data_IF_174896032066
#
_entry.id   IF_174896032066
#
_cell.length_a   1.000
_cell.length_b   1.000
_cell.length_c   1.000
_cell.angle_alpha   90.00
_cell.angle_beta   90.00
_cell.angle_gamma   90.00
#
_symmetry.space_group_name_H-M   'P 1'
#
loop_
_entity.id
_entity.type
_entity.pdbx_description
1 polymer ?
#
# COMPACT_ATOMS: atom_id res chain seq x y z
N UNK A 1 14.82 15.55 8.37
CA UNK A 1 15.14 13.75 8.28
C UNK A 1 14.46 13.58 6.82
N UNK A 2 14.55 13.79 5.90
CA UNK A 2 14.24 13.41 4.26
C UNK A 2 14.25 11.90 3.91
N UNK A 3 12.83 11.11 3.67
CA UNK A 3 12.81 10.35 3.40
C UNK A 3 13.81 9.07 3.63
N UNK A 4 13.16 7.68 4.25
CA UNK A 4 14.10 6.68 4.00
C UNK A 4 13.92 6.27 2.39
N UNK A 5 14.79 5.04 2.71
CA UNK A 5 15.04 4.23 1.44
C UNK A 5 13.54 3.64 0.83
N UNK A 6 12.67 4.52 -0.08
CA UNK A 6 11.63 4.38 -0.22
C UNK A 6 11.43 3.13 -0.66
N UNK A 7 10.37 2.26 0.04
CA UNK A 7 9.43 0.77 -0.14
C UNK A 7 8.85 0.96 -1.42
N UNK A 8 9.35 0.44 -2.60
CA UNK A 8 8.66 0.21 -3.93
C UNK A 8 7.35 -0.48 -3.25
N UNK A 9 6.39 -0.13 -3.99
CA UNK A 9 5.01 -0.58 -3.98
C UNK A 9 4.77 -2.30 -3.78
N UNK A 10 5.52 -2.63 -4.66
CA UNK A 10 5.73 -4.25 -4.41
C UNK A 10 5.73 -4.94 -2.78
N UNK A 11 7.02 -4.13 -2.17
CA UNK A 11 7.40 -4.20 -0.91
C UNK A 11 6.53 -3.87 0.14
N UNK A 12 5.59 -3.18 0.03
CA UNK A 12 4.26 -2.69 0.93
C UNK A 12 3.25 -3.54 1.10
N UNK A 13 2.47 -4.11 -0.22
CA UNK A 13 2.07 -5.23 -0.90
C UNK A 13 2.28 -6.25 -0.44
N UNK A 14 3.58 -7.07 -0.53
CA UNK A 14 4.01 -8.02 0.13
C UNK A 14 4.18 -8.01 1.96
N UNK A 15 4.17 -7.01 2.36
CA UNK A 15 3.63 -6.52 3.75
C UNK A 15 2.69 -6.75 4.39
N UNK A 16 1.77 -5.96 3.87
CA UNK A 16 0.60 -6.47 3.96
C UNK A 16 0.01 -8.03 3.69
N UNK A 17 0.29 -8.40 2.91
CA UNK A 17 -0.44 -10.11 2.43
C UNK A 17 0.32 -10.65 3.46
N UNK A 18 1.73 -10.04 3.98
CA UNK A 18 2.30 -11.30 5.04
C UNK A 18 1.87 -11.64 6.26
N UNK A 19 1.54 -9.97 6.52
CA UNK A 19 0.88 -10.02 7.68
C UNK A 19 -0.68 -10.74 7.78
N UNK A 20 -2.19 -10.29 7.02
CA UNK A 20 -2.87 -10.78 6.59
C UNK A 20 -2.89 -12.77 6.97
N UNK A 21 -1.31 -13.34 5.99
CA UNK A 21 -1.29 -14.36 5.65
C UNK A 21 -0.84 -14.83 7.69
N UNK A 22 -0.09 -14.29 8.36
CA UNK A 22 0.41 -14.53 9.11
C UNK A 22 -1.31 -14.43 10.45
N UNK A 23 -1.85 -13.07 10.58
CA UNK A 23 -3.26 -12.98 11.47
C UNK A 23 -4.23 -14.57 11.09
N UNK A 24 -4.13 -14.87 9.81
CA UNK A 24 -4.69 -15.75 9.88
C UNK A 24 -4.43 -17.43 10.14
N UNK A 25 -2.84 -17.55 10.36
CA UNK A 25 -2.56 -18.92 10.85
C UNK A 25 -2.25 -18.51 12.35
N UNK A 26 -2.02 -17.35 12.85
CA UNK A 26 -2.54 -17.36 14.17
C UNK A 26 -3.96 -17.28 14.96
N UNK A 27 -4.98 -17.23 13.61
CA UNK A 27 -6.60 -16.96 14.16
C UNK A 27 -6.76 -15.61 14.90
N UNK A 28 -5.59 -14.66 14.91
CA UNK A 28 -5.93 -13.46 15.03
C UNK A 28 -6.89 -12.18 14.17
N UNK A 29 -7.59 -11.40 14.79
CA UNK A 29 -8.51 -10.50 14.31
C UNK A 29 -7.90 -9.62 13.73
N UNK A 30 -8.14 -9.07 12.64
CA UNK A 30 -7.43 -8.24 12.14
C UNK A 30 -8.30 -7.18 11.27
N UNK A 31 -7.91 -5.79 11.53
CA UNK A 31 -8.58 -4.36 11.06
C UNK A 31 -8.17 -3.33 10.48
N UNK A 32 -7.93 -3.44 9.27
CA UNK A 32 -7.43 -2.56 7.97
C UNK A 32 -8.71 -1.68 8.02
N UNK A 33 -7.65 -0.38 8.01
CA UNK A 33 -8.79 0.85 7.32
C UNK A 33 -7.69 1.30 6.04
N UNK A 34 -8.53 1.39 4.86
CA UNK A 34 -7.43 2.24 3.29
C UNK A 34 -8.26 3.56 3.89
N UNK A 35 -7.15 4.37 3.94
CA UNK A 35 -8.02 6.17 3.59
C UNK A 35 -7.69 6.56 2.44
N UNK A 36 -8.59 7.28 2.02
CA UNK A 36 -8.74 7.84 0.84
C UNK A 36 -8.97 9.43 0.82
N UNK A 37 -8.05 10.39 0.26
CA UNK A 37 -8.59 11.58 0.36
C UNK A 37 -9.39 12.28 -0.76
N UNK A 38 -10.63 12.92 -0.27
CA UNK A 38 -11.14 13.78 -1.18
C UNK A 38 -10.33 14.33 -2.45
N UNK A 39 -10.06 14.55 -3.42
CA UNK A 39 -9.25 15.77 -4.33
C UNK A 39 -7.80 16.37 -3.99
N UNK A 40 -7.14 15.10 -3.14
CA UNK A 40 -5.85 15.51 -2.21
C UNK A 40 -5.40 16.85 -2.89
N UNK A 41 -4.53 16.70 -3.83
CA UNK A 41 -3.96 17.68 -4.24
C UNK A 41 -4.59 18.56 -4.41
N UNK A 42 -5.84 19.07 -4.99
CA UNK A 42 -6.71 20.25 -5.10
C UNK A 42 -7.26 21.06 -3.64
N UNK A 43 -7.16 20.21 -2.59
CA UNK A 43 -7.88 20.25 -1.71
C UNK A 43 -6.65 20.97 -0.44
N UNK A 44 -5.17 21.41 -0.39
CA UNK A 44 -4.57 21.58 0.23
C UNK A 44 -4.68 22.93 0.69
N UNK A 45 -4.79 23.38 1.89
CA UNK A 45 -4.82 25.43 2.29
C UNK A 45 -3.56 25.34 2.41
N UNK A 46 -2.85 26.56 0.76
CA UNK A 46 -1.78 27.20 1.41
C UNK A 46 -1.37 27.93 2.86
N UNK A 47 -1.95 28.36 3.27
CA UNK A 47 -1.48 29.03 4.86
C UNK A 47 -1.24 27.77 5.93
N UNK A 48 -1.86 26.48 5.77
CA UNK A 48 -2.10 25.36 6.65
C UNK A 48 -0.48 24.79 5.91
N UNK A 49 -0.09 24.63 5.27
CA UNK A 49 1.10 24.14 4.28
C UNK A 49 2.10 24.87 4.64
N UNK A 50 1.94 26.14 4.55
CA UNK A 50 3.37 27.09 4.85
C UNK A 50 3.44 27.07 6.58
N UNK A 51 2.46 27.36 7.33
CA UNK A 51 2.22 26.89 8.75
C UNK A 51 3.31 25.62 9.32
N UNK A 52 2.48 24.65 8.78
CA UNK A 52 3.12 22.99 8.88
C UNK A 52 4.97 22.77 8.31
N UNK A 53 5.40 23.74 7.34
CA UNK A 53 6.68 24.08 7.00
C UNK A 53 7.25 24.62 8.35
N UNK A 54 6.99 25.56 8.85
CA UNK A 54 7.30 26.25 9.74
C UNK A 54 7.68 25.98 11.24
N UNK A 55 6.74 25.28 11.42
CA UNK A 55 6.44 24.71 12.93
C UNK A 55 7.46 23.40 12.75
N UNK A 56 7.69 22.72 11.58
CA UNK A 56 8.39 21.61 11.58
C UNK A 56 10.44 21.96 11.20
N UNK A 57 10.47 23.39 11.47
CA UNK A 57 12.22 23.98 11.77
C UNK A 57 12.41 23.76 9.63
N UNK A 58 11.89 23.79 9.25
CA UNK A 58 12.07 23.71 7.67
C UNK A 58 13.19 25.30 7.71
N UNK A 59 14.14 25.53 6.83
CA UNK A 59 15.24 26.61 6.38
C UNK A 59 14.14 27.57 6.44
N UNK A 60 14.08 29.09 6.90
CA UNK A 60 13.02 29.52 6.53
C UNK A 60 12.92 30.78 4.91
N UNK A 61 14.42 30.73 4.43
CA UNK A 61 14.61 30.75 3.03
C UNK A 61 13.91 29.64 1.45
N UNK A 62 13.75 28.87 2.73
CA UNK A 62 12.71 27.54 1.55
C UNK A 62 11.46 28.08 1.71
N UNK A 63 11.18 28.28 2.75
CA UNK A 63 9.37 28.69 3.41
C UNK A 63 8.94 29.74 2.23
N UNK A 64 10.23 31.06 2.55
CA UNK A 64 9.45 32.26 1.90
C UNK A 64 9.70 31.74 -0.07
N UNK A 65 10.36 30.76 -0.34
CA UNK A 65 10.41 30.13 -1.18
C UNK A 65 9.17 29.73 -1.79
N UNK A 66 9.00 28.61 -1.15
CA UNK A 66 7.35 27.98 -1.31
C UNK A 66 6.30 28.72 -0.92
N UNK A 67 6.38 30.02 -0.17
CA UNK A 67 5.29 30.85 -0.28
C UNK A 67 5.02 31.71 -1.57
N UNK A 68 5.81 31.48 -2.03
CA UNK A 68 6.46 33.00 -3.48
C UNK A 68 5.63 31.96 -4.54
N UNK A 69 5.80 30.62 -4.53
CA UNK A 69 4.81 29.59 -5.47
C UNK A 69 3.58 29.83 -4.85
N UNK A 70 3.10 30.51 -3.81
CA UNK A 70 1.61 29.68 -3.48
C UNK A 70 0.86 31.22 -3.53
N UNK A 71 1.78 32.53 -3.38
CA UNK A 71 1.37 33.66 -3.26
C UNK A 71 0.08 33.72 -4.19
N UNK A 72 -1.18 34.26 -4.26
CA UNK A 72 -1.81 34.36 -5.07
C UNK A 72 -1.63 33.96 -6.10
N UNK A 73 -2.11 32.28 -6.40
CA UNK A 73 -1.35 31.73 -7.73
C UNK A 73 -2.89 31.87 -8.78
N UNK A 74 -2.50 31.89 -10.40
CA UNK A 74 -3.92 32.01 -10.71
C UNK A 74 -3.60 31.32 -12.04
N UNK A 75 -5.15 30.58 -12.41
CA UNK A 75 -4.83 29.36 -13.30
C UNK A 75 -6.08 30.09 -14.19
N UNK A 76 -5.65 29.73 -15.37
CA UNK A 76 -6.20 30.21 -17.13
C UNK A 76 -6.35 28.99 -17.53
N UNK A 77 -8.15 28.48 -17.94
CA UNK A 77 -8.36 27.47 -18.55
C UNK A 77 -8.89 28.53 -19.81
N UNK A 78 -8.43 27.46 -21.46
CA UNK A 78 -8.83 27.72 -22.31
C UNK A 78 -10.59 26.64 -22.81
N UNK A 79 -11.64 27.26 -22.88
CA UNK A 79 -12.91 26.25 -23.53
C UNK A 79 -12.65 25.98 -24.74
N UNK A 80 -12.02 26.07 -25.68
CA UNK A 80 -11.95 25.50 -27.12
C UNK A 80 -12.76 25.87 -27.80
N UNK A 81 -13.50 26.72 -27.14
CA UNK A 81 -15.57 27.29 -27.55
C UNK A 81 -14.82 29.36 -27.80
N UNK A 82 -14.38 29.38 -28.63
CA UNK A 82 -14.49 30.74 -29.53
C UNK A 82 -12.81 31.45 -28.62
N UNK A 83 -11.86 31.10 -28.53
CA UNK A 83 -10.82 30.97 -27.71
C UNK A 83 -10.95 32.13 -26.91
N UNK A 84 -11.99 31.90 -25.68
CA UNK A 84 -12.29 32.73 -24.61
C UNK A 84 -11.01 31.79 -23.57
N UNK A 85 -10.73 32.77 -22.70
CA UNK A 85 -9.18 32.71 -21.36
C UNK A 85 -10.79 33.07 -20.59
N UNK A 86 -10.95 31.95 -18.92
CA UNK A 86 -11.61 32.35 -18.15
C UNK A 86 -9.88 32.34 -17.07
N UNK A 87 -9.57 33.23 -16.63
CA UNK A 87 -8.63 33.54 -15.50
C UNK A 87 -9.09 33.70 -14.01
N UNK A 88 -8.66 32.46 -12.83
CA UNK A 88 -9.55 32.97 -11.86
C UNK A 88 -8.01 32.22 -10.48
N UNK A 89 -8.04 32.92 -9.36
CA UNK A 89 -7.30 32.77 -7.88
C UNK A 89 -7.91 31.47 -7.63
N UNK A 90 -6.62 30.52 -7.33
CA UNK A 90 -6.50 29.60 -6.88
C UNK A 90 -6.18 29.50 -5.34
N UNK A 91 -6.98 29.18 -4.92
CA UNK A 91 -7.45 29.48 -3.38
C UNK A 91 -6.60 28.27 -2.75
N UNK A 92 -6.84 27.06 -3.28
CA UNK A 92 -6.41 25.64 -2.33
C UNK A 92 -5.77 24.79 -3.64
N UNK A 93 -4.53 24.49 -2.98
CA UNK A 93 -4.69 22.92 -3.66
C UNK A 93 -2.97 23.02 -4.29
N UNK A 94 -1.93 22.03 -3.99
CA UNK A 94 -0.83 21.95 -4.53
C UNK A 94 -1.19 21.83 -6.43
N UNK A 95 0.18 22.26 -6.70
CA UNK A 95 0.52 22.50 -8.29
C UNK A 95 0.70 20.84 -8.81
N UNK A 96 -0.15 20.56 -9.49
CA UNK A 96 -0.39 19.15 -10.43
C UNK A 96 0.68 19.48 -11.53
N UNK A 97 1.36 18.30 -11.99
CA UNK A 97 3.09 18.54 -12.82
C UNK A 97 3.88 19.38 -12.68
N UNK A 98 4.13 19.64 -11.35
CA UNK A 98 5.37 20.03 -10.60
C UNK A 98 6.16 19.52 -10.14
N UNK A 99 7.76 18.86 -10.08
CA UNK A 99 8.14 18.36 -9.43
C UNK A 99 8.29 18.07 -8.12
N UNK A 100 8.59 19.64 -7.52
CA UNK A 100 7.87 20.11 -5.80
C UNK A 100 6.82 19.25 -5.43
N UNK A 101 5.52 19.35 -6.03
CA UNK A 101 4.21 19.29 -5.23
C UNK A 101 4.27 17.80 -4.88
N UNK A 102 4.12 16.55 -5.34
CA UNK A 102 4.80 15.49 -4.68
C UNK A 102 5.34 15.35 -3.46
N UNK A 103 6.20 15.78 -3.20
CA UNK A 103 7.59 15.63 -2.10
C UNK A 103 6.16 17.09 -1.05
N UNK A 104 5.80 17.83 -1.04
CA UNK A 104 5.24 18.84 -0.65
C UNK A 104 4.43 18.48 0.17
N UNK A 105 3.08 17.33 -0.86
CA UNK A 105 2.26 16.03 -0.22
C UNK A 105 2.81 15.26 0.77
N UNK A 106 3.94 14.26 0.45
CA UNK A 106 4.34 13.64 0.93
C UNK A 106 4.61 14.25 2.20
N UNK A 107 5.09 15.41 2.34
CA UNK A 107 5.55 15.88 4.05
C UNK A 107 4.27 16.67 4.52
N UNK A 108 3.34 16.93 4.05
CA UNK A 108 2.06 17.60 4.92
C UNK A 108 1.29 16.23 5.27
N UNK A 109 1.07 15.54 4.55
CA UNK A 109 0.78 13.81 5.38
C UNK A 109 1.60 13.57 6.29
N UNK A 110 2.92 13.04 6.13
CA UNK A 110 3.74 12.79 7.36
C UNK A 110 3.51 14.02 8.76
N UNK A 111 3.42 15.31 8.63
CA UNK A 111 3.22 16.16 10.10
C UNK A 111 1.57 16.10 10.36
N UNK A 112 0.68 15.50 9.43
CA UNK A 112 -0.68 15.20 9.66
C UNK A 112 -0.52 13.47 10.96
N UNK A 113 -0.12 13.34 10.39
CA UNK A 113 0.53 11.91 10.59
C UNK A 113 0.77 11.86 12.02
N UNK A 114 2.16 12.62 12.39
CA UNK A 114 3.26 12.66 13.29
C UNK A 114 2.20 13.56 14.26
N UNK A 115 1.34 14.58 14.11
CA UNK A 115 0.34 15.65 14.93
C UNK A 115 -0.58 14.33 15.51
N UNK A 116 -1.76 13.27 14.74
CA UNK A 116 -1.76 12.41 14.98
C UNK A 116 -1.43 11.36 15.67
N UNK A 117 -0.33 11.14 16.06
CA UNK A 117 0.80 10.31 16.78
C UNK A 117 0.68 10.98 17.76
N UNK A 118 1.14 11.83 18.29
CA UNK A 118 1.32 12.75 19.51
C UNK A 118 0.02 12.69 20.68
N UNK A 119 -1.21 13.25 19.96
CA UNK A 119 -2.76 12.89 20.18
C UNK A 119 -2.38 11.26 20.79
N UNK A 120 -2.81 10.40 20.09
CA UNK A 120 -3.00 8.55 20.41
C UNK A 120 -1.90 8.68 21.25
N UNK A 121 -0.42 8.93 21.29
CA UNK A 121 0.22 8.69 22.54
C UNK A 121 -0.03 9.26 23.73
N UNK A 122 -0.50 10.44 23.91
CA UNK A 122 -1.26 10.79 25.30
C UNK A 122 -2.09 10.49 25.72
N UNK A 123 -3.19 10.05 24.59
CA UNK A 123 -4.66 9.29 24.77
C UNK A 123 -4.27 8.10 25.48
N UNK A 124 -3.37 7.13 25.14
CA UNK A 124 -2.59 5.56 25.54
C UNK A 124 -1.43 5.63 26.53
N UNK A 125 -0.86 7.08 27.02
CA UNK A 125 -0.55 6.90 28.06
C UNK A 125 -0.83 6.31 29.67
N UNK A 126 -1.78 6.31 30.06
CA UNK A 126 -2.26 5.49 30.69
C UNK A 126 -3.41 4.21 31.03
N UNK A 127 -2.98 3.29 29.21
CA UNK A 127 -3.57 2.17 29.56
C UNK A 127 -2.61 1.33 29.34
N UNK A 128 -2.16 0.31 30.80
CA UNK A 128 -1.55 -1.33 30.73
C UNK A 128 -1.32 -2.02 29.75
N UNK A 129 -2.07 -1.77 28.32
CA UNK A 129 -2.92 -2.67 27.43
C UNK A 129 -1.56 -3.00 26.72
N UNK A 130 -0.84 -2.90 26.86
CA UNK A 130 -0.04 -4.19 25.05
C UNK A 130 -0.64 -3.06 23.81
N UNK A 131 0.35 -1.68 24.07
CA UNK A 131 0.53 -0.73 23.09
C UNK A 131 0.38 -1.17 21.47
N UNK A 132 -0.89 -1.26 20.76
CA UNK A 132 -0.83 -0.53 19.46
C UNK A 132 0.29 -0.71 18.80
N UNK A 133 1.32 -1.43 18.55
CA UNK A 133 2.11 -1.27 17.17
C UNK A 133 1.49 -0.86 16.28
N UNK A 134 1.46 0.62 15.68
CA UNK A 134 0.85 0.96 14.55
C UNK A 134 1.94 0.58 13.45
N UNK A 135 1.76 -0.78 12.42
CA UNK A 135 3.03 -1.27 11.78
C UNK A 135 2.47 -0.38 10.74
N UNK A 136 3.05 0.59 10.47
CA UNK A 136 3.33 1.44 9.00
C UNK A 136 4.78 0.80 8.65
N UNK A 137 4.28 0.22 7.42
CA UNK A 137 5.83 -0.87 6.62
C UNK A 137 6.55 -1.58 7.58
N UNK A 138 5.52 -2.31 8.39
CA UNK A 138 6.02 -3.81 9.83
C UNK A 138 6.82 -3.79 10.04
N UNK A 139 7.04 -2.26 10.21
CA UNK A 139 8.63 -2.21 11.71
C UNK A 139 7.40 -1.99 12.84
N UNK A 140 7.65 -2.50 13.96
CA UNK A 140 7.24 -2.18 15.10
C UNK A 140 7.10 -0.66 15.65
N UNK A 141 7.19 0.32 15.03
CA UNK A 141 7.55 1.84 15.61
C UNK A 141 6.33 2.36 15.39
N UNK A 142 5.79 3.01 16.63
CA UNK A 142 5.07 4.02 16.45
C UNK A 142 5.53 5.76 15.37
N UNK A 143 5.99 5.25 14.90
CA UNK A 143 6.27 6.48 13.70
C UNK A 143 5.64 6.07 12.63
N UNK A 144 4.82 6.90 12.44
CA UNK A 144 3.99 6.66 10.83
C UNK A 144 5.23 7.46 10.04
N UNK A 145 5.76 6.24 9.31
CA UNK A 145 6.71 7.07 7.70
C UNK A 145 5.83 6.38 6.54
N UNK A 146 5.37 7.34 5.90
CA UNK A 146 4.71 7.61 4.77
C UNK A 146 6.02 7.41 3.31
N UNK A 147 5.68 6.49 3.14
CA UNK A 147 6.37 5.96 1.74
C UNK A 147 5.90 5.96 0.21
N UNK A 148 4.94 6.52 0.20
CA UNK A 148 3.94 6.48 -1.33
C UNK A 148 2.83 7.49 -0.58
N UNK A 149 2.61 8.72 -1.71
CA UNK A 149 1.50 9.66 -1.70
C UNK A 149 -0.27 8.92 -1.81
N UNK A 150 -0.62 9.30 -1.14
CA UNK A 150 -2.16 8.91 -1.14
C UNK A 150 -2.82 7.79 -0.47
N UNK A 151 -2.11 6.64 -0.30
CA UNK A 151 -2.75 5.59 0.14
C UNK A 151 -2.36 5.14 1.66
N UNK A 152 -2.93 5.51 2.15
CA UNK A 152 -3.12 5.17 3.91
C UNK A 152 -3.43 3.86 4.18
N UNK A 153 -2.79 3.29 4.80
CA UNK A 153 -3.69 1.65 5.20
C UNK A 153 -3.01 2.33 6.39
N UNK A 154 -4.28 1.77 7.60
CA UNK A 154 -4.03 1.83 9.11
C UNK A 154 -4.41 -0.05 9.29
N UNK A 155 -3.74 -0.71 10.55
CA UNK A 155 -4.40 -1.56 10.96
C UNK A 155 -3.80 -2.16 12.35
N UNK A 156 -4.89 -2.79 12.63
CA UNK A 156 -4.63 -3.27 14.08
C UNK A 156 -5.31 -4.97 14.87
N UNK A 157 -5.12 -5.01 15.93
CA UNK A 157 -6.13 -6.23 16.39
C UNK A 157 -7.29 -5.93 17.00
N UNK A 158 -8.04 -4.53 16.73
CA UNK A 158 -8.97 -3.97 17.59
C UNK A 158 -9.61 -2.92 16.89
N UNK A 159 -11.55 -3.43 16.41
CA UNK A 159 -11.76 -2.62 15.62
C UNK A 159 -12.15 -1.05 16.20
N UNK A 160 -12.39 -1.02 17.28
CA UNK A 160 -12.87 0.49 18.16
C UNK A 160 -11.36 1.71 17.84
N UNK A 161 -10.33 0.85 18.37
CA UNK A 161 -9.18 1.14 18.22
C UNK A 161 -8.66 1.80 17.03
N UNK A 162 -8.87 0.65 15.46
CA UNK A 162 -8.82 1.06 14.02
C UNK A 162 -8.93 2.37 13.67
N UNK A 163 -10.80 2.18 14.39
CA UNK A 163 -11.59 3.45 13.58
C UNK A 163 -11.23 4.49 14.45
N UNK A 164 -10.86 4.62 15.60
CA UNK A 164 -10.74 6.17 16.53
C UNK A 164 -9.13 6.77 15.78
N UNK A 165 -7.91 5.40 15.75
CA UNK A 165 -6.98 6.34 15.15
C UNK A 165 -7.20 7.15 13.62
N UNK A 166 -8.30 6.44 13.01
CA UNK A 166 -9.09 7.10 11.55
C UNK A 166 -9.18 7.68 11.60
N UNK A 167 -10.34 8.57 12.54
CA UNK A 167 -10.95 9.08 13.13
C UNK A 167 -9.58 10.50 13.84
N UNK A 168 -8.60 10.66 14.54
CA UNK A 168 -7.54 11.53 14.70
C UNK A 168 -6.73 12.00 13.42
N UNK A 169 -6.44 11.23 12.47
CA UNK A 169 -6.19 11.17 11.33
C UNK A 169 -6.94 12.11 10.52
N UNK A 170 -7.80 11.88 10.44
CA UNK A 170 -9.71 12.80 9.85
C UNK A 170 -9.00 13.91 10.41
N UNK A 171 -9.33 14.26 12.09
CA UNK A 171 -9.41 15.49 12.91
C UNK A 171 -8.27 16.54 12.46
N UNK A 172 -7.26 16.25 11.99
CA UNK A 172 -5.71 16.77 11.65
C UNK A 172 -5.58 16.80 10.36
N UNK A 173 -5.93 15.69 9.60
CA UNK A 173 -5.94 16.06 8.03
C UNK A 173 -7.07 17.66 7.70
N UNK A 174 -8.46 17.40 8.52
CA UNK A 174 -9.49 18.39 8.06
C UNK A 174 -8.80 20.23 8.27
N UNK A 175 -7.90 19.80 9.47
CA UNK A 175 -6.94 21.75 9.18
C UNK A 175 -6.32 21.58 8.24
N UNK A 176 -5.55 21.31 7.61
CA UNK A 176 -5.04 21.16 6.09
C UNK A 176 -5.80 21.39 5.14
N UNK A 177 -7.16 21.23 5.36
CA UNK A 177 -8.18 21.51 3.93
C UNK A 177 -8.08 19.58 3.09
N UNK A 178 -7.82 18.76 3.88
CA UNK A 178 -7.73 17.15 3.60
C UNK A 178 -9.33 16.86 4.36
N UNK A 179 -9.76 15.96 3.64
CA UNK A 179 -10.97 15.47 3.93
C UNK A 179 -11.13 14.17 3.46
N UNK A 180 -11.37 13.39 3.93
CA UNK A 180 -11.57 11.68 4.05
C UNK A 180 -12.69 11.43 3.23
N UNK A 181 -12.55 10.48 1.95
CA UNK A 181 -13.34 10.14 1.40
C UNK A 181 -14.19 8.84 1.80
N UNK A 182 -15.26 9.72 2.28
CA UNK A 182 -16.30 7.77 3.08
C UNK A 182 -16.49 7.39 2.17
N UNK A 183 -16.94 6.88 0.77
CA UNK A 183 -17.31 6.40 -0.10
C UNK A 183 -15.88 5.57 -0.95
N UNK A 184 -14.53 5.67 -0.55
CA UNK A 184 -13.38 5.36 -0.92
C UNK A 184 -12.59 4.17 -0.27
N UNK A 185 -13.03 5.17 1.24
CA UNK A 185 -12.34 4.86 2.81
C UNK A 185 -13.04 3.03 3.26
N UNK A 186 -12.66 2.51 3.19
CA UNK A 186 -13.50 0.89 3.39
C UNK A 186 -12.09 0.38 4.82
N UNK A 187 -13.01 -0.47 5.68
CA UNK A 187 -12.17 -1.53 6.66
C UNK A 187 -12.28 -2.86 5.67
N UNK A 188 -11.50 -3.12 5.96
CA UNK A 188 -11.26 -5.04 6.08
C UNK A 188 -11.03 -5.71 6.95
N UNK A 189 -11.96 -6.74 7.13
CA UNK A 189 -11.77 -7.39 8.64
C UNK A 189 -11.48 -8.73 8.64
N UNK A 190 -10.38 -9.33 9.18
CA UNK A 190 -10.93 -10.81 9.91
C UNK A 190 -11.27 -11.21 10.79
N UNK A 191 -12.63 -11.81 10.88
CA UNK A 191 -13.59 -12.58 12.06
C UNK A 191 -13.14 -13.68 12.82
N UNK A 192 -12.19 -13.93 13.68
CA UNK A 192 -11.63 -15.14 14.21
C UNK A 192 -12.58 -15.07 15.42
N UNK A 193 -12.55 -14.08 16.45
CA UNK A 193 -12.59 -14.19 17.75
C UNK A 193 -14.20 -13.47 18.06
N UNK A 194 -14.32 -12.07 17.59
CA UNK A 194 -15.30 -11.23 17.57
C UNK A 194 -16.13 -10.89 16.52
N UNK A 195 -17.31 -10.40 16.60
CA UNK A 195 -18.54 -10.13 15.77
C UNK A 195 -18.03 -8.41 15.43
N UNK A 196 -17.97 -7.93 14.54
CA UNK A 196 -18.19 -6.70 14.27
C UNK A 196 -19.36 -6.10 15.15
N UNK A 197 -18.81 -4.63 15.77
CA UNK A 197 -19.54 -3.93 16.83
C UNK A 197 -19.82 -2.63 15.70
N UNK A 198 -20.83 -2.39 15.38
CA UNK A 198 -21.32 -1.22 14.30
C UNK A 198 -20.24 -0.70 13.98
N UNK A 199 -19.50 -0.99 12.93
CA UNK A 199 -18.57 -0.04 12.15
C UNK A 199 -18.73 1.08 11.75
N UNK A 200 -17.91 2.19 11.60
CA UNK A 200 -18.16 3.15 11.07
C UNK A 200 -17.90 3.24 9.44
N UNK A 201 -16.87 2.49 9.12
CA UNK A 201 -16.41 2.26 8.27
C UNK A 201 -16.96 0.92 7.03
N UNK A 202 -17.29 1.19 5.94
CA UNK A 202 -18.04 -0.04 4.92
C UNK A 202 -17.02 -0.97 5.07
N UNK A 203 -17.20 -2.17 5.73
CA UNK A 203 -16.12 -3.35 5.54
C UNK A 203 -16.69 -4.54 4.07
N UNK A 204 -15.65 -4.61 3.46
CA UNK A 204 -14.88 -4.76 2.54
C UNK A 204 -14.03 -6.49 2.45
N UNK A 205 -14.70 -7.44 1.76
CA UNK A 205 -14.16 -8.76 2.05
C UNK A 205 -13.19 -8.34 1.01
N UNK A 206 -13.06 -8.08 0.11
CA UNK A 206 -11.69 -7.36 -1.32
C UNK A 206 -11.64 -6.11 -1.36
N UNK A 207 -10.23 -5.64 -1.54
CA UNK A 207 -9.70 -4.39 -1.92
C UNK A 207 -8.41 -4.14 -2.77
N UNK A 208 -8.61 -3.11 -3.47
CA UNK A 208 -7.35 -3.02 -4.66
C UNK A 208 -6.72 -1.72 -3.63
N UNK A 209 -5.66 -2.63 -3.08
CA UNK A 209 -4.49 -2.00 -2.39
C UNK A 209 -3.22 -1.40 -3.63
N UNK A 210 -2.70 -0.60 -3.69
CA UNK A 210 -0.94 -0.47 -4.52
C UNK A 210 -1.67 -1.33 -5.69
N UNK A 211 -2.74 -1.49 -6.77
CA UNK A 211 -3.02 -2.46 -8.06
C UNK A 211 -3.48 -3.74 -7.53
N UNK A 212 -3.17 -4.38 -6.55
CA UNK A 212 -3.19 -5.81 -6.46
C UNK A 212 -4.45 -6.00 -5.45
N UNK A 213 -5.38 -6.79 -5.93
CA UNK A 213 -6.47 -7.07 -4.99
C UNK A 213 -5.79 -7.88 -3.47
N UNK A 214 -6.22 -7.51 -2.68
CA UNK A 214 -6.02 -7.99 -1.54
C UNK A 214 -7.60 -8.44 -0.56
N UNK A 215 -7.26 -10.00 -0.36
CA UNK A 215 -8.63 -10.37 0.54
C UNK A 215 -8.25 -10.73 2.19
N UNK A 216 -9.26 -10.44 2.87
CA UNK A 216 -9.09 -11.95 3.95
C UNK A 216 -9.79 -13.07 3.89
N UNK A 217 -9.53 -13.26 2.71
CA UNK A 217 -10.18 -15.05 2.60
C UNK A 217 -9.19 -15.25 1.60
N UNK A 218 -8.88 -16.68 1.63
CA UNK A 218 -8.06 -17.71 0.94
C UNK A 218 -8.05 -17.25 -0.89
N UNK A 219 -9.17 -16.46 -0.93
CA UNK A 219 -9.20 -16.15 -2.43
C UNK A 219 -8.56 -15.31 -2.98
N UNK A 220 -7.88 -14.17 -2.37
CA UNK A 220 -7.01 -13.05 -2.75
C UNK A 220 -6.22 -12.97 -4.20
N UNK A 221 -5.01 -14.53 -3.66
CA UNK A 221 -4.72 -14.96 -4.99
C UNK A 221 -4.96 -15.34 -6.32
N UNK A 222 -6.92 -15.52 -6.19
CA UNK A 222 -7.16 -16.13 -7.57
C UNK A 222 -7.78 -14.67 -7.66
N UNK A 223 -8.41 -13.99 -7.00
CA UNK A 223 -8.72 -12.63 -7.32
C UNK A 223 -7.84 -11.97 -7.99
N UNK A 224 -6.58 -11.75 -7.56
CA UNK A 224 -5.51 -10.94 -8.44
C UNK A 224 -4.87 -11.39 -9.07
N UNK A 225 -5.29 -12.62 -9.42
CA UNK A 225 -4.99 -13.68 -10.70
C UNK A 225 -5.88 -13.09 -11.98
N UNK A 226 -6.94 -13.14 -11.74
CA UNK A 226 -7.95 -12.88 -12.88
C UNK A 226 -7.55 -11.57 -12.73
N UNK A 227 -7.18 -10.39 -11.90
CA UNK A 227 -6.91 -9.12 -12.45
C UNK A 227 -5.66 -8.85 -13.10
N UNK A 228 -4.61 -9.61 -13.36
CA UNK A 228 -3.84 -9.93 -13.58
C UNK A 228 -4.07 -10.06 -15.17
N UNK A 229 -4.68 -11.05 -14.93
CA UNK A 229 -4.91 -11.84 -16.71
C UNK A 229 -5.63 -10.45 -17.71
N UNK A 230 -6.45 -9.78 -16.66
CA UNK A 230 -7.47 -8.88 -17.47
C UNK A 230 -6.76 -7.78 -17.63
N UNK A 231 -5.71 -7.19 -17.40
CA UNK A 231 -4.57 -6.35 -17.52
C UNK A 231 -3.86 -6.87 -18.72
N UNK A 232 -3.11 -8.15 -18.33
CA UNK A 232 -2.03 -8.72 -19.71
C UNK A 232 -3.03 -8.77 -20.91
N UNK A 233 -4.60 -9.10 -21.46
CA UNK A 233 -5.24 -8.76 -22.47
C UNK A 233 -5.45 -7.56 -22.56
N UNK A 234 -5.76 -6.35 -22.22
CA UNK A 234 -5.78 -5.02 -22.00
C UNK A 234 -4.36 -4.39 -22.38
N UNK A 235 -3.59 -4.90 -22.07
CA UNK A 235 -2.55 -4.61 -22.99
C UNK A 235 -2.05 -5.09 -24.00
N UNK A 236 -2.17 -6.17 -24.24
CA UNK A 236 -2.41 -6.97 -25.44
C UNK A 236 -3.48 -6.19 -26.67
N UNK A 237 -4.32 -6.07 -26.09
CA UNK A 237 -5.52 -5.29 -27.08
C UNK A 237 -4.99 -3.64 -27.03
N UNK A 238 -4.35 -3.19 -26.09
CA UNK A 238 -4.42 -1.87 -26.96
C UNK A 238 -2.98 -1.53 -27.28
N UNK A 239 -2.59 -3.03 -27.36
CA UNK A 239 -0.94 -2.41 -28.74
C UNK A 239 -1.16 -3.53 -29.51
N UNK A 240 -2.52 -3.75 -30.13
CA UNK A 240 -2.92 -4.76 -31.19
C UNK A 240 -2.18 -3.96 -32.87
N UNK A 241 -2.11 -2.82 -32.85
CA UNK A 241 -1.54 -2.49 -34.25
C UNK A 241 -0.23 -2.27 -34.10
N UNK A 242 0.41 -1.87 -33.30
CA UNK A 242 2.10 -1.89 -33.40
C UNK A 242 2.36 -3.84 -33.56
N UNK A 243 1.77 -4.61 -32.78
CA UNK A 243 2.21 -6.16 -32.67
C UNK A 243 1.73 -6.56 -33.94
N UNK A 244 0.60 -5.82 -34.97
CA UNK A 244 0.63 -6.60 -36.24
C UNK A 244 1.55 -6.38 -37.05
N UNK A 245 2.38 -5.14 -36.87
CA UNK A 245 3.05 -4.63 -37.78
C UNK A 245 4.47 -4.68 -37.59
N UNK A 246 4.94 -5.50 -36.41
CA UNK A 246 6.12 -6.09 -35.68
C UNK A 246 6.64 -7.04 -36.25
N UNK A 247 8.05 -7.22 -36.73
CA UNK A 247 8.80 -8.41 -36.95
C UNK A 247 8.97 -9.19 -35.48
N UNK A 248 9.60 -10.27 -35.37
CA UNK A 248 9.80 -11.63 -34.84
C UNK A 248 10.00 -10.70 -33.45
N UNK A 249 11.18 -10.07 -33.58
CA UNK A 249 12.13 -9.82 -32.55
C UNK A 249 11.22 -8.00 -31.66
N UNK A 250 10.51 -7.75 -32.48
CA UNK A 250 10.07 -6.58 -31.65
C UNK A 250 8.92 -6.80 -31.02
N UNK A 251 8.29 -7.85 -31.47
CA UNK A 251 6.75 -8.85 -31.09
C UNK A 251 7.42 -9.00 -29.47
N UNK A 252 8.67 -9.65 -30.08
CA UNK A 252 9.15 -10.36 -28.54
C UNK A 252 9.28 -9.24 -27.39
N UNK A 253 10.33 -8.24 -27.73
CA UNK A 253 10.49 -7.00 -27.36
C UNK A 253 8.99 -5.97 -26.65
N UNK A 254 7.77 -5.73 -27.71
CA UNK A 254 6.76 -5.53 -27.18
C UNK A 254 6.40 -6.65 -26.02
N UNK A 255 6.44 -7.83 -26.30
CA UNK A 255 5.69 -8.70 -25.13
C UNK A 255 6.83 -8.80 -23.73
N UNK A 256 7.80 -8.79 -23.56
CA UNK A 256 8.94 -8.40 -22.54
C UNK A 256 8.91 -6.86 -21.62
N UNK A 257 8.53 -6.38 -22.60
CA UNK A 257 8.79 -5.43 -21.75
C UNK A 257 7.31 -4.33 -21.74
N UNK A 258 6.08 -4.66 -22.24
CA UNK A 258 5.18 -3.98 -22.14
C UNK A 258 3.98 -5.02 -21.28
N UNK A 259 3.67 -6.03 -22.05
CA UNK A 259 2.78 -7.12 -21.68
C UNK A 259 3.10 -8.03 -20.54
N UNK A 260 4.27 -8.47 -20.46
CA UNK A 260 4.44 -9.24 -19.50
C UNK A 260 4.72 -8.66 -18.03
N UNK A 261 5.29 -7.21 -17.79
CA UNK A 261 5.44 -6.77 -16.92
C UNK A 261 4.05 -6.68 -16.21
N UNK A 262 2.91 -6.41 -16.85
CA UNK A 262 1.74 -5.71 -16.46
C UNK A 262 1.23 -7.81 -16.02
N UNK A 263 1.22 -8.78 -16.17
CA UNK A 263 1.19 -10.27 -16.08
C UNK A 263 1.79 -10.26 -14.46
N UNK A 264 3.11 -9.89 -14.25
CA UNK A 264 3.62 -10.39 -13.30
C UNK A 264 3.81 -8.91 -12.02
N UNK A 265 2.74 -8.16 -12.52
CA UNK A 265 2.81 -7.54 -11.15
C UNK A 265 2.50 -8.02 -9.81
N UNK A 266 2.84 -7.60 -9.11
CA UNK A 266 2.63 -8.15 -7.28
C UNK A 266 3.08 -9.48 -7.49
N UNK A 267 3.49 -10.42 -8.08
CA UNK A 267 3.50 -11.93 -8.12
C UNK A 267 3.92 -12.69 -7.12
N UNK A 268 5.40 -11.92 -6.61
CA UNK A 268 6.14 -11.72 -5.33
C UNK A 268 5.52 -11.68 -4.29
N UNK A 269 4.00 -11.41 -3.41
CA UNK A 269 3.38 -11.10 -3.11
C UNK A 269 2.63 -12.63 -2.47
N UNK A 270 2.33 -12.86 -4.02
CA UNK A 270 1.42 -14.01 -3.62
C UNK A 270 1.50 -15.87 -2.86
N UNK A 271 0.78 -16.43 -2.97
CA UNK A 271 1.54 -17.40 -2.51
C UNK A 271 1.16 -18.57 -3.59
N UNK A 272 2.75 -19.20 -3.85
CA UNK A 272 3.31 -20.23 -4.46
C UNK A 272 2.78 -21.56 -5.00
N UNK A 273 1.20 -21.53 -5.30
CA UNK A 273 0.55 -22.74 -5.58
C UNK A 273 1.01 -23.64 -6.40
N UNK A 274 1.20 -24.34 -6.64
CA UNK A 274 0.97 -25.34 -8.11
C UNK A 274 -0.09 -25.02 -9.12
N UNK A 275 -0.97 -25.19 -8.32
CA UNK A 275 -2.03 -24.28 -9.27
C UNK A 275 -2.27 -22.90 -9.89
N UNK A 276 -1.92 -21.94 -8.84
CA UNK A 276 -1.53 -20.25 -9.48
C UNK A 276 -0.50 -20.58 -10.16
N UNK A 277 0.50 -20.92 -10.01
CA UNK A 277 1.70 -21.26 -10.53
C UNK A 277 1.02 -21.38 -12.60
N UNK A 278 0.39 -22.59 -12.36
CA UNK A 278 -0.03 -23.50 -13.40
C UNK A 278 -0.71 -22.22 -14.21
N UNK A 279 -1.82 -21.42 -13.70
CA UNK A 279 -2.89 -20.51 -14.30
C UNK A 279 -1.99 -19.42 -14.48
N UNK A 280 -0.96 -18.75 -14.35
CA UNK A 280 -0.02 -17.99 -14.92
C UNK A 280 1.01 -18.90 -16.29
N UNK A 281 1.36 -20.18 -16.03
CA UNK A 281 1.80 -20.30 -17.16
C UNK A 281 0.91 -20.66 -18.47
N UNK A 282 -0.49 -21.17 -17.73
CA UNK A 282 -1.37 -21.36 -18.97
C UNK A 282 -1.67 -19.86 -19.86
N UNK A 283 -1.81 -18.68 -18.49
CA UNK A 283 -2.06 -17.50 -19.59
C UNK A 283 -1.12 -16.63 -20.53
N UNK A 284 0.50 -16.97 -19.96
CA UNK A 284 1.36 -16.88 -20.75
C UNK A 284 1.42 -17.74 -22.09
N UNK A 285 0.96 -18.93 -22.31
CA UNK A 285 1.32 -19.70 -23.29
C UNK A 285 0.07 -19.18 -24.05
N UNK A 286 -1.56 -18.95 -24.02
CA UNK A 286 -2.75 -18.34 -24.51
C UNK A 286 -2.03 -16.70 -24.97
N UNK A 287 -1.77 -16.00 -24.25
CA UNK A 287 -1.09 -14.14 -25.15
C UNK A 287 0.03 -14.74 -25.49
N UNK A 288 0.82 -15.42 -25.51
CA UNK A 288 2.15 -15.62 -26.56
C UNK A 288 1.59 -16.46 -28.17
N UNK A 289 0.54 -17.34 -27.71
CA UNK A 289 0.09 -17.85 -29.21
C UNK A 289 -0.94 -16.86 -29.84
N UNK A 290 -1.28 -15.78 -29.15
CA UNK A 290 -2.37 -14.57 -30.08
C UNK A 290 -0.97 -13.87 -30.25
N UNK A 291 -0.46 -13.49 -30.16
CA UNK A 291 0.55 -12.56 -30.46
C UNK A 291 1.54 -13.54 -31.56
N UNK A 292 1.87 -14.55 -31.30
CA UNK A 292 3.01 -15.10 -32.72
C UNK A 292 2.26 -16.39 -33.37
N UNK A 293 0.71 -16.71 -33.57
CA UNK A 293 0.14 -18.11 -33.70
C UNK A 293 0.87 -19.09 -33.92
N UNK A 294 1.46 -19.37 -33.15
CA UNK A 294 2.40 -20.53 -33.28
C UNK A 294 3.29 -20.81 -31.64
N UNK A 295 3.02 -21.94 -31.23
CA UNK A 295 4.01 -22.21 -29.56
C UNK A 295 5.46 -21.22 -29.65
N UNK A 296 5.56 -20.79 -28.74
CA UNK A 296 6.64 -20.14 -28.43
C UNK A 296 7.42 -19.88 -27.21
N UNK A 297 8.86 -20.65 -26.41
CA UNK A 297 9.06 -20.66 -25.18
C UNK A 297 9.95 -19.66 -24.91
N UNK A 298 9.96 -18.81 -24.45
CA UNK A 298 10.55 -17.78 -23.66
C UNK A 298 11.97 -18.17 -23.13
N UNK A 299 13.28 -17.39 -23.33
CA UNK A 299 14.59 -17.72 -22.96
C UNK A 299 14.33 -18.07 -21.34
N UNK A 300 13.09 -17.52 -20.45
CA UNK A 300 13.33 -17.73 -19.33
C UNK A 300 11.45 -17.91 -18.95
N UNK A 301 10.90 -19.20 -18.22
CA UNK A 301 9.57 -19.35 -18.73
C UNK A 301 9.00 -18.46 -17.62
N UNK A 302 7.87 -18.11 -17.21
CA UNK A 302 7.49 -17.30 -16.45
C UNK A 302 7.10 -18.36 -15.16
N UNK A 303 7.59 -19.65 -14.85
CA UNK A 303 7.56 -20.41 -13.78
C UNK A 303 8.70 -19.95 -13.21
N UNK A 304 9.89 -19.73 -13.96
CA UNK A 304 11.23 -19.43 -12.81
C UNK A 304 11.37 -18.33 -12.70
N UNK A 305 10.64 -17.30 -13.36
CA UNK A 305 10.61 -15.66 -12.80
C UNK A 305 9.55 -15.63 -11.83
N UNK A 306 8.94 -16.28 -11.89
CA UNK A 306 7.42 -16.66 -10.16
C UNK A 306 8.79 -16.68 -9.06
N UNK A 307 9.65 -18.13 -9.63
CA UNK A 307 10.25 -19.10 -8.38
C UNK A 307 11.09 -17.71 -7.93
N UNK A 308 12.35 -17.52 -8.81
CA UNK A 308 13.43 -16.69 -8.36
C UNK A 308 12.82 -15.42 -7.36
N UNK A 309 11.55 -14.38 -8.15
CA UNK A 309 10.87 -13.31 -7.48
C UNK A 309 10.37 -13.49 -5.97
N UNK A 310 9.48 -14.71 -6.30
CA UNK A 310 9.43 -14.94 -4.78
C UNK A 310 10.52 -15.93 -3.63
N UNK A 311 11.50 -16.13 -4.14
CA UNK A 311 12.58 -16.42 -3.32
C UNK A 311 13.38 -15.17 -2.78
N UNK A 312 13.70 -14.18 -3.43
CA UNK A 312 14.14 -13.00 -3.62
C UNK A 312 13.33 -12.04 -2.86
N UNK A 313 12.28 -12.32 -2.47
CA UNK A 313 11.06 -11.61 -1.68
C UNK A 313 11.10 -11.86 -0.29
N UNK A 314 11.67 -13.46 0.24
CA UNK A 314 11.34 -13.80 1.60
C UNK A 314 12.78 -13.19 2.28
N UNK A 315 13.49 -12.48 1.76
CA UNK A 315 14.42 -11.72 2.85
C UNK A 315 13.69 -11.42 4.07
N UNK A 316 14.02 -11.24 5.30
CA UNK A 316 12.74 -11.15 6.15
C UNK A 316 12.33 -9.75 6.76
N UNK A 317 11.14 -9.89 6.85
CA UNK A 317 9.88 -8.86 7.08
C UNK A 317 9.89 -10.04 8.82
N UNK A 318 10.09 -9.03 9.93
CA UNK A 318 9.79 -9.22 11.11
C UNK A 318 8.33 -9.03 11.76
N UNK A 319 7.48 -10.13 11.38
CA UNK A 319 6.25 -10.65 11.82
C UNK A 319 6.20 -10.93 13.63
N UNK A 320 5.74 -9.72 14.44
CA UNK A 320 6.12 -10.19 16.04
C UNK A 320 4.27 -10.95 15.99
N UNK A 321 4.85 -12.21 16.68
CA UNK A 321 3.56 -12.97 17.69
C UNK A 321 3.47 -12.98 18.96
N UNK A 322 2.33 -12.94 19.90
CA UNK A 322 2.54 -13.58 21.28
C UNK A 322 2.74 -14.59 21.61
N UNK A 323 3.68 -15.15 22.43
CA UNK A 323 4.45 -15.81 23.00
C UNK A 323 4.07 -17.23 23.56
N UNK A 324 3.04 -17.09 23.89
CA UNK A 324 2.12 -18.60 24.33
C UNK A 324 1.26 -19.27 22.85
N UNK A 325 1.52 -19.28 21.76
CA UNK A 325 0.78 -19.57 20.58
C UNK A 325 1.52 -20.84 19.88
N UNK A 326 0.11 -21.95 19.95
CA UNK A 326 0.91 -23.44 19.47
C UNK A 326 -0.37 -23.21 18.05
N UNK A 327 0.39 -24.03 16.93
CA UNK A 327 -0.23 -23.55 15.52
C UNK A 327 -0.99 -25.06 16.00
N UNK A 328 -2.56 -24.49 15.46
CA UNK A 328 -3.52 -25.65 15.00
C UNK A 328 -3.23 -26.64 14.27
N UNK A 329 -3.13 -27.77 14.22
CA UNK A 329 -3.06 -28.94 13.28
C UNK A 329 -3.70 -29.08 12.23
N UNK A 330 -3.93 -28.78 11.27
CA UNK A 330 -4.54 -28.56 10.23
C UNK A 330 -3.58 -28.71 8.73
N UNK A 331 -3.95 -29.51 7.71
CA UNK A 331 -2.89 -29.90 6.39
C UNK A 331 -3.10 -28.03 5.77
N UNK A 332 -2.15 -27.28 5.84
CA UNK A 332 -2.03 -26.32 4.69
C UNK A 332 -2.23 -27.00 3.25
N UNK A 333 -2.52 -25.85 2.44
CA UNK A 333 -2.35 -26.65 0.58
C UNK A 333 -0.89 -26.68 0.35
N UNK A 334 -0.56 -27.59 -0.36
CA UNK A 334 0.32 -28.26 -0.83
C UNK A 334 1.40 -27.02 -1.19
N UNK A 335 2.07 -26.38 -0.39
CA UNK A 335 2.97 -24.93 -1.10
C UNK A 335 4.35 -25.66 -2.04
N UNK A 336 4.53 -24.87 -2.97
CA UNK A 336 5.89 -25.92 -3.71
C UNK A 336 6.96 -25.07 -2.67
N UNK A 337 7.28 -23.95 -1.86
CA UNK A 337 8.19 -23.18 -1.53
C UNK A 337 8.24 -24.15 0.04
N UNK A 338 7.34 -24.91 0.31
CA UNK A 338 7.67 -26.16 1.28
C UNK A 338 9.23 -26.49 1.30
N UNK A 339 9.52 -26.93 0.36
CA UNK A 339 11.16 -27.14 -0.44
C UNK A 339 12.18 -26.29 0.00
N UNK A 340 11.97 -25.06 -0.35
CA UNK A 340 12.95 -23.76 0.54
C UNK A 340 12.48 -23.79 1.90
N UNK A 341 14.07 -23.78 2.31
CA UNK A 341 14.23 -23.59 3.87
C UNK A 341 13.61 -21.70 4.06
N UNK A 342 13.05 -21.59 5.70
CA UNK A 342 12.50 -20.58 6.06
C UNK A 342 13.31 -19.73 6.61
N UNK A 343 13.77 -18.86 5.72
CA UNK A 343 15.02 -17.78 6.78
C UNK A 343 13.96 -16.64 7.08
N UNK A 344 13.04 -16.70 7.89
CA UNK A 344 12.22 -15.81 8.59
C UNK A 344 12.21 -16.16 10.14
N UNK A 345 13.18 -14.54 10.41
CA UNK A 345 12.55 -14.72 11.76
C UNK A 345 11.64 -14.25 12.80
N UNK A 346 10.91 -15.22 13.16
CA UNK A 346 9.48 -14.99 14.34
C UNK A 346 10.41 -14.14 15.34
N UNK A 347 9.88 -12.87 15.39
CA UNK A 347 10.95 -11.71 16.78
C UNK A 347 9.48 -12.12 18.07
N UNK A 348 9.97 -13.31 18.74
CA UNK A 348 8.64 -13.17 20.16
C UNK A 348 9.19 -11.69 21.13
N UNK A 349 8.16 -11.53 21.53
CA UNK A 349 7.67 -10.36 22.51
C UNK A 349 8.11 -10.99 23.79
N UNK A 350 9.00 -10.30 24.66
CA UNK A 350 8.83 -11.17 26.01
C UNK A 350 8.62 -10.35 27.05
N UNK A 351 7.51 -10.26 27.79
CA UNK A 351 7.17 -9.16 28.89
C UNK A 351 7.60 -9.71 29.97
N UNK A 352 9.01 -9.05 30.10
CA UNK A 352 9.93 -8.74 31.76
C UNK A 352 9.53 -7.98 31.81
N UNK A 353 9.06 -8.13 33.15
CA UNK A 353 9.02 -6.78 34.24
C UNK A 353 10.02 -7.14 34.67
N UNK A 354 10.55 -5.66 34.75
CA UNK A 354 11.76 -4.82 35.63
C UNK A 354 11.65 -5.21 37.07
N UNK A 355 12.70 -6.09 37.08
CA UNK A 355 13.19 -5.70 38.56
C UNK A 355 13.93 -4.86 38.91
N UNK A 356 13.21 -4.30 39.61
CA UNK A 356 13.63 -3.12 40.15
C UNK A 356 15.42 -3.46 41.17
N UNK A 357 16.63 -2.56 40.16
CA UNK A 357 17.49 -2.72 41.36
C UNK A 357 17.05 -2.24 42.83
N UNK A 358 17.59 -2.66 43.76
CA UNK A 358 17.13 -2.43 45.39
C UNK A 358 18.63 -1.95 45.31
N UNK A 359 18.47 -1.00 45.86
CA UNK A 359 19.53 -0.01 46.63
C UNK A 359 20.33 -0.58 48.11
N UNK A 360 21.21 -0.95 47.73
CA UNK A 360 22.52 -0.81 49.04
C UNK A 360 23.24 -0.60 48.64
#
# INVERSE_FOLDING_TARGET
MLCGPALTCRRRILQFCTIIQTCREYKKDLYAIFIDFKKAFDSVNHSWLLYSLAINNFDEELVKRIEALYRSPKATFSTGINNSYTTFEVKSGIRQDDTLSPKLFILLLEIILKNAQYDLDDCFKNEESNLVKIMIDGTPTVSFKLEFADDIVIYTYDQKLTEKIAQVIEYHARKTGLELNKDKTKMMATQYKKKLDNPIYEVVSNYKYLGRVVSMDLNGDNNDFNERAKATWRTRFKNKELLNRADYKNKLKIYNCIIRPATLYSIESMRPTIMLINKFVSLEKKVLHSIFKKEIHPAMCIKDIILDRMENARKPFDVYVEKDWKRPVGRPPKRLLSLVPDNSTILLYENNLIEKPNHH
#
